data_IF_312528921710
#
_entry.id   IF_312528921710
#
_cell.length_a   1.000
_cell.length_b   1.000
_cell.length_c   1.000
_cell.angle_alpha   90.00
_cell.angle_beta   90.00
_cell.angle_gamma   90.00
#
_symmetry.space_group_name_H-M   'P 1'
#
loop_
_entity.id
_entity.type
_entity.pdbx_description
1 polymer ?
#
# COMPACT_ATOMS: atom_id res chain seq x y z
N UNK A 1 -14.40 -6.75 -5.78
CA UNK A 1 -14.81 -5.29 -5.08
C UNK A 1 -14.03 -4.55 -3.92
N UNK A 2 -13.18 -5.67 -3.45
CA UNK A 2 -12.10 -5.36 -3.01
C UNK A 2 -11.21 -4.48 -3.06
N UNK A 3 -10.56 -4.70 -3.90
CA UNK A 3 -9.20 -4.11 -4.54
C UNK A 3 -9.17 -2.43 -4.23
N UNK A 4 -10.23 -1.81 -5.01
CA UNK A 4 -10.75 -0.55 -4.96
C UNK A 4 -11.07 0.19 -3.27
N UNK A 5 -11.31 -0.62 -2.58
CA UNK A 5 -11.66 -0.27 -1.09
C UNK A 5 -10.52 -0.60 -0.38
N UNK A 6 -9.77 -1.33 -0.89
CA UNK A 6 -8.23 -1.29 -0.46
C UNK A 6 -7.05 0.38 -0.68
N UNK A 7 -7.16 0.79 -1.75
CA UNK A 7 -6.78 1.33 -2.60
C UNK A 7 -7.19 3.13 -1.91
N UNK A 8 -8.57 3.31 -1.66
CA UNK A 8 -9.10 4.34 -0.62
C UNK A 8 -8.61 4.38 0.55
N UNK A 9 -8.24 3.14 1.56
CA UNK A 9 -8.17 3.16 2.52
C UNK A 9 -6.73 3.51 2.74
N UNK A 10 -5.56 3.00 1.99
CA UNK A 10 -4.72 3.63 2.22
C UNK A 10 -4.19 5.16 1.13
N UNK A 11 -5.23 5.85 0.71
CA UNK A 11 -5.29 7.28 0.70
C UNK A 11 -5.64 7.54 1.60
N UNK A 12 -6.61 7.55 2.46
CA UNK A 12 -6.82 8.12 3.51
C UNK A 12 -5.63 8.18 4.33
N UNK A 13 -5.36 6.92 4.98
CA UNK A 13 -4.55 7.15 5.62
C UNK A 13 -2.99 7.85 5.57
N UNK A 14 -2.41 7.84 3.81
CA UNK A 14 -1.59 8.52 3.39
C UNK A 14 -1.84 10.08 4.31
N UNK A 15 -3.37 10.35 3.96
CA UNK A 15 -3.60 12.20 3.75
C UNK A 15 -3.64 12.25 5.66
N UNK A 16 -4.16 11.35 6.24
CA UNK A 16 -4.24 11.44 7.84
C UNK A 16 -2.67 11.62 8.36
N UNK A 17 -1.66 10.75 7.93
CA UNK A 17 -0.45 10.52 8.25
C UNK A 17 0.30 11.73 7.73
N UNK A 18 0.10 12.54 6.92
CA UNK A 18 0.99 14.02 6.52
C UNK A 18 0.42 15.12 7.04
N UNK A 19 -0.19 14.78 7.45
CA UNK A 19 -1.20 16.10 8.20
C UNK A 19 -0.38 17.11 8.94
N UNK A 20 -0.48 18.52 9.17
CA UNK A 20 0.26 19.45 9.97
C UNK A 20 0.81 19.22 10.83
N UNK A 21 -0.57 18.48 11.91
CA UNK A 21 0.21 18.29 13.35
C UNK A 21 0.43 16.86 13.80
N UNK A 22 0.55 16.22 12.64
CA UNK A 22 0.76 14.82 13.10
C UNK A 22 2.03 14.79 13.25
N UNK A 23 2.52 13.73 14.48
CA UNK A 23 4.08 13.76 14.72
C UNK A 23 5.48 12.52 13.75
N UNK A 24 6.13 12.46 14.35
CA UNK A 24 6.83 11.51 12.98
C UNK A 24 6.37 9.78 13.61
N UNK A 25 6.28 9.89 15.09
CA UNK A 25 5.44 8.56 15.38
C UNK A 25 4.52 8.07 14.48
N UNK A 26 3.24 9.31 14.28
CA UNK A 26 2.04 9.10 13.45
C UNK A 26 2.52 9.08 11.64
N UNK A 27 3.45 8.99 11.71
CA UNK A 27 4.08 9.22 10.33
C UNK A 27 4.60 7.38 9.79
N UNK A 28 5.50 7.57 10.82
CA UNK A 28 5.78 5.76 11.17
C UNK A 28 4.80 5.11 11.18
N UNK A 29 3.46 5.04 12.16
CA UNK A 29 2.54 4.19 12.06
C UNK A 29 1.70 4.62 11.01
N UNK A 30 1.10 5.05 10.66
CA UNK A 30 0.70 5.16 8.84
C UNK A 30 1.14 4.44 7.67
N UNK A 31 3.02 4.66 7.33
CA UNK A 31 3.72 3.49 6.76
C UNK A 31 3.73 2.17 6.84
N UNK A 32 3.67 1.78 8.28
CA UNK A 32 3.76 0.36 9.03
C UNK A 32 2.02 0.03 8.01
N UNK A 33 0.71 0.54 8.66
CA UNK A 33 -0.46 -0.06 7.71
C UNK A 33 -0.56 0.32 5.98
N UNK A 34 -0.09 1.09 6.08
CA UNK A 34 0.20 1.33 4.40
C UNK A 34 0.81 -0.04 4.07
N UNK A 35 1.77 -0.29 4.20
CA UNK A 35 2.28 -1.82 3.92
C UNK A 35 1.83 -2.67 4.47
N UNK A 36 1.40 -3.31 5.16
CA UNK A 36 0.50 -4.08 5.31
C UNK A 36 -0.49 -4.20 4.56
N UNK A 37 -1.22 -2.99 4.17
CA UNK A 37 -2.78 -3.12 3.07
C UNK A 37 -2.31 -3.44 1.57
N UNK A 38 -1.22 -2.72 1.38
CA UNK A 38 -0.35 -3.05 0.08
C UNK A 38 0.30 -4.58 0.28
N UNK A 39 0.91 -5.10 0.87
CA UNK A 39 1.06 -6.62 1.14
C UNK A 39 -0.01 -7.28 1.18
N UNK A 40 -1.15 -7.44 1.68
CA UNK A 40 -2.62 -7.83 1.88
C UNK A 40 -2.91 -7.73 0.10
N UNK A 41 -2.48 -6.74 -0.52
CA UNK A 41 -3.47 -6.43 -1.79
C UNK A 41 -2.30 -7.60 -2.82
N UNK A 42 -1.32 -7.82 -2.50
CA UNK A 42 -0.03 -8.55 -3.35
C UNK A 42 -0.74 -10.30 -3.20
N UNK A 43 -1.60 -10.55 -1.81
CA UNK A 43 -1.99 -12.15 -2.07
C UNK A 43 -3.00 -12.25 -2.92
N UNK A 44 -3.90 -11.26 -3.39
CA UNK A 44 -5.13 -11.03 -4.52
C UNK A 44 -4.43 -11.23 -5.56
N UNK A 45 -3.67 -10.87 -6.14
CA UNK A 45 -2.81 -10.70 -7.40
C UNK A 45 -2.77 -12.10 -8.22
N UNK A 46 -3.62 -11.90 -9.11
CA UNK A 46 -3.63 -13.61 -10.05
C UNK A 46 -2.54 -13.79 -10.67
N UNK A 47 -2.18 -15.09 -10.54
CA UNK A 47 -0.55 -15.32 -10.99
C UNK A 47 -0.29 -14.28 -11.85
N UNK A 48 -1.05 -14.48 -13.10
CA UNK A 48 -0.44 -13.52 -14.02
C UNK A 48 -0.06 -12.16 -14.24
N UNK A 49 -0.82 -11.50 -13.73
CA UNK A 49 -0.38 -10.22 -13.00
C UNK A 49 0.81 -10.22 -11.96
N UNK A 50 0.95 -11.13 -11.34
CA UNK A 50 2.57 -11.41 -10.56
C UNK A 50 3.51 -11.74 -10.99
N UNK A 51 3.35 -12.45 -11.90
CA UNK A 51 4.52 -12.58 -13.22
C UNK A 51 4.98 -11.09 -13.89
N UNK A 52 3.70 -10.38 -14.38
CA UNK A 52 4.65 -9.06 -14.87
C UNK A 52 5.10 -8.04 -14.13
N UNK A 53 5.08 -8.34 -12.32
CA UNK A 53 5.63 -7.66 -11.44
C UNK A 53 6.86 -7.66 -10.98
N UNK A 54 7.47 -9.39 -11.41
CA UNK A 54 8.03 -9.90 -11.22
C UNK A 54 9.53 -9.69 -12.54
N UNK A 55 8.85 -9.79 -13.96
CA UNK A 55 9.53 -9.05 -14.61
C UNK A 55 10.08 -8.14 -14.88
N UNK A 56 9.12 -7.26 -14.55
CA UNK A 56 9.66 -5.68 -14.60
C UNK A 56 10.53 -5.54 -13.40
N UNK A 57 10.63 -6.20 -12.18
CA UNK A 57 11.45 -5.76 -11.02
C UNK A 57 12.48 -6.44 -11.45
N UNK A 58 12.88 -7.21 -12.48
CA UNK A 58 14.26 -7.96 -12.72
C UNK A 58 15.15 -7.37 -13.35
N UNK A 59 14.36 -5.97 -14.37
CA UNK A 59 14.66 -5.03 -15.39
C UNK A 59 15.55 -4.02 -14.92
N UNK A 60 15.31 -3.96 -13.65
CA UNK A 60 15.95 -2.81 -12.62
C UNK A 60 17.15 -3.11 -11.92
#
# INVERSE_FOLDING_TARGET
MDEVVVLERIELIARLGVCYESQAKDKDIALIWISELAGEMKTCIAPEKAEVIRQLATIS
#
